data_IF_253066569231
#
_entry.id   IF_253066569231
#
_cell.length_a   1.000
_cell.length_b   1.000
_cell.length_c   1.000
_cell.angle_alpha   90.00
_cell.angle_beta   90.00
_cell.angle_gamma   90.00
#
_symmetry.space_group_name_H-M   'P 1'
#
loop_
_entity.id
_entity.type
_entity.pdbx_description
1 polymer ?
#
# COMPACT_ATOMS: atom_id res chain seq x y z
N UNK A 1 -10.27 -23.68 41.33
CA UNK A 1 -9.05 -22.86 41.26
C UNK A 1 -7.83 -22.90 40.33
N UNK A 2 -7.11 -21.65 39.55
CA UNK A 2 -5.94 -21.55 38.96
C UNK A 2 -5.39 -22.57 37.47
N UNK A 3 -6.69 -22.62 36.79
CA UNK A 3 -6.12 -22.78 35.30
C UNK A 3 -6.06 -22.31 34.35
N UNK A 4 -5.56 -21.58 33.55
CA UNK A 4 -5.31 -20.46 32.73
C UNK A 4 -5.76 -19.14 32.41
N UNK A 5 -4.92 -18.41 33.47
CA UNK A 5 -4.58 -17.15 33.18
C UNK A 5 -3.56 -17.20 32.09
N UNK A 6 -3.42 -17.41 31.23
CA UNK A 6 -2.24 -17.43 30.07
C UNK A 6 -1.86 -16.15 29.88
N UNK A 7 -0.59 -15.62 30.04
CA UNK A 7 -0.16 -14.35 30.27
C UNK A 7 -0.54 -13.61 29.67
N UNK A 8 -1.37 -12.39 29.45
CA UNK A 8 -1.66 -11.73 27.86
C UNK A 8 -0.97 -10.77 27.72
N UNK A 9 -0.61 -11.32 26.09
CA UNK A 9 0.49 -10.96 25.46
C UNK A 9 -0.01 -9.06 24.97
N UNK A 10 0.76 -8.69 24.77
CA UNK A 10 0.52 -7.26 24.43
C UNK A 10 1.79 -6.92 23.52
N UNK A 11 1.65 -5.61 22.59
CA UNK A 11 3.27 -4.94 21.91
C UNK A 11 4.14 -4.86 23.04
N UNK A 12 4.98 -4.74 22.98
CA UNK A 12 6.25 -4.43 23.22
C UNK A 12 7.63 -3.74 22.06
N UNK A 13 8.17 -2.69 22.50
CA UNK A 13 8.85 -2.22 21.70
C UNK A 13 10.59 -3.44 22.42
N UNK A 14 11.79 -3.69 21.50
CA UNK A 14 12.48 -4.03 21.47
C UNK A 14 13.46 -3.33 20.95
N UNK A 15 14.20 -2.33 22.29
CA UNK A 15 15.41 -1.15 21.55
C UNK A 15 16.99 -1.99 21.63
N UNK A 16 17.22 -2.00 20.49
CA UNK A 16 18.68 -3.25 20.36
C UNK A 16 19.88 -1.87 21.05
N UNK A 17 20.97 -3.27 21.79
CA UNK A 17 21.91 -2.37 22.30
C UNK A 17 22.81 -2.17 20.94
N UNK A 18 22.67 -2.40 20.67
CA UNK A 18 23.83 -2.28 19.08
C UNK A 18 22.47 -2.40 17.63
N UNK A 19 22.44 -1.09 17.11
CA UNK A 19 21.34 -0.48 15.79
C UNK A 19 22.18 -0.97 14.62
N UNK A 20 22.59 -2.52 14.16
CA UNK A 20 22.68 -2.60 12.92
C UNK A 20 22.59 -3.54 12.53
N UNK A 21 22.54 -4.21 11.22
CA UNK A 21 21.67 -5.66 10.53
C UNK A 21 22.10 -6.61 11.17
N UNK A 22 22.96 -7.04 11.78
CA UNK A 22 23.59 -8.08 12.51
C UNK A 22 22.92 -8.30 13.74
N UNK A 23 22.87 -7.25 14.72
CA UNK A 23 22.47 -6.79 15.98
C UNK A 23 21.05 -6.98 15.61
N UNK A 24 20.32 -6.51 14.99
CA UNK A 24 18.83 -6.58 14.45
C UNK A 24 18.60 -7.97 14.11
N UNK A 25 19.49 -8.56 13.77
CA UNK A 25 18.98 -10.33 12.91
C UNK A 25 19.15 -11.43 14.17
N UNK A 26 19.89 -11.08 15.13
CA UNK A 26 20.37 -11.71 16.43
C UNK A 26 19.46 -11.56 17.52
N UNK A 27 18.71 -10.60 17.03
CA UNK A 27 17.92 -9.67 18.10
C UNK A 27 16.80 -10.80 17.80
N UNK A 28 16.09 -10.89 16.66
CA UNK A 28 15.12 -10.97 15.71
C UNK A 28 15.02 -12.38 16.22
N UNK A 29 15.82 -13.70 15.71
CA UNK A 29 16.23 -15.13 15.70
C UNK A 29 15.67 -15.06 17.52
N UNK A 30 16.45 -14.39 18.87
CA UNK A 30 16.37 -14.65 20.35
C UNK A 30 14.52 -14.77 20.32
N UNK A 31 14.05 -13.70 19.97
CA UNK A 31 13.12 -13.24 20.25
C UNK A 31 11.74 -14.34 19.46
N UNK A 32 12.10 -14.49 18.66
CA UNK A 32 11.27 -15.86 17.67
C UNK A 32 11.55 -17.24 18.26
N UNK A 33 12.79 -17.81 18.99
CA UNK A 33 12.95 -18.86 19.39
C UNK A 33 12.43 -18.94 20.86
N UNK A 34 12.36 -17.35 21.60
CA UNK A 34 11.31 -17.26 22.81
C UNK A 34 10.16 -16.93 22.67
N UNK A 35 9.54 -17.40 21.39
CA UNK A 35 8.08 -17.84 21.32
C UNK A 35 7.56 -15.85 21.11
N UNK A 36 8.28 -14.92 20.96
CA UNK A 36 7.88 -13.77 20.56
C UNK A 36 7.24 -13.62 19.58
N UNK A 37 5.57 -13.17 19.08
CA UNK A 37 5.31 -13.26 17.82
C UNK A 37 5.99 -11.36 17.34
N UNK A 38 7.21 -11.66 16.66
CA UNK A 38 7.75 -10.08 15.78
C UNK A 38 6.90 -9.97 14.82
N UNK A 39 6.30 -8.70 14.98
CA UNK A 39 5.55 -8.33 14.02
C UNK A 39 6.07 -7.07 12.70
N UNK A 40 7.24 -6.05 13.08
CA UNK A 40 7.92 -5.10 12.78
C UNK A 40 9.11 -4.86 13.39
N UNK A 41 10.58 -4.48 12.47
CA UNK A 41 11.36 -3.72 12.78
C UNK A 41 11.38 -2.46 11.98
N UNK A 42 11.95 -1.77 13.02
CA UNK A 42 12.42 -0.28 12.59
C UNK A 42 13.76 0.10 12.58
N UNK A 43 13.95 0.07 11.75
CA UNK A 43 15.29 0.07 10.77
C UNK A 43 16.31 -1.13 11.12
N UNK A 44 17.65 -0.93 11.69
CA UNK A 44 18.68 -1.90 12.37
C UNK A 44 18.39 -1.62 13.88
N UNK A 45 17.22 -0.95 14.37
CA UNK A 45 17.52 0.06 15.56
C UNK A 45 16.47 -1.08 16.77
N UNK A 46 14.92 -0.99 15.97
CA UNK A 46 14.30 -1.57 17.27
C UNK A 46 13.33 -3.01 16.84
N UNK A 47 13.09 -4.00 17.22
CA UNK A 47 12.06 -4.79 16.92
C UNK A 47 10.72 -4.60 17.77
N UNK A 48 9.82 -5.15 17.22
CA UNK A 48 8.33 -4.55 18.07
C UNK A 48 7.71 -6.22 17.73
N UNK A 49 7.01 -6.64 18.86
CA UNK A 49 6.31 -7.94 18.69
C UNK A 49 5.50 -8.37 20.14
N UNK A 50 4.71 -8.97 20.16
CA UNK A 50 3.45 -9.24 20.40
C UNK A 50 4.57 -10.43 21.47
N UNK A 51 4.59 -10.01 22.63
CA UNK A 51 4.83 -10.78 24.01
C UNK A 51 4.14 -11.01 25.56
N UNK A 52 4.59 -12.02 26.08
CA UNK A 52 3.86 -12.53 27.53
C UNK A 52 5.07 -11.15 28.42
N UNK A 53 4.60 -11.14 29.72
CA UNK A 53 5.12 -10.10 30.33
C UNK A 53 7.03 -11.08 30.93
N UNK A 54 6.95 -12.67 30.67
CA UNK A 54 7.71 -13.39 31.22
C UNK A 54 8.94 -13.43 30.09
N UNK A 55 8.21 -13.18 28.46
CA UNK A 55 9.23 -13.41 27.21
C UNK A 55 9.65 -12.10 27.99
N UNK A 56 9.19 -10.44 27.76
CA UNK A 56 9.84 -9.28 27.74
C UNK A 56 10.73 -9.29 28.78
N UNK A 57 10.41 -9.79 29.90
CA UNK A 57 11.96 -9.44 31.25
C UNK A 57 12.93 -10.77 30.80
N UNK A 58 12.71 -11.88 29.97
CA UNK A 58 13.57 -12.80 29.62
C UNK A 58 14.26 -11.80 28.34
N UNK A 59 14.09 -10.82 27.71
CA UNK A 59 14.58 -10.57 26.64
C UNK A 59 15.34 -9.46 27.15
N UNK A 60 15.38 -8.59 28.49
CA UNK A 60 15.70 -7.52 28.77
C UNK A 60 16.83 -8.01 29.98
N UNK A 61 17.26 -9.26 30.14
CA UNK A 61 17.70 -10.07 30.62
C UNK A 61 19.22 -10.25 29.92
N UNK A 62 19.40 -10.24 28.67
CA UNK A 62 20.34 -10.25 27.84
C UNK A 62 20.82 -9.99 27.01
N UNK A 63 21.23 -8.30 27.67
CA UNK A 63 21.98 -7.50 27.14
C UNK A 63 22.16 -6.94 25.70
N UNK A 64 20.83 -7.70 24.56
CA UNK A 64 20.65 -7.38 23.25
C UNK A 64 19.95 -6.30 23.14
N UNK A 65 18.98 -6.10 24.24
CA UNK A 65 18.46 -5.20 24.32
C UNK A 65 18.69 -3.64 25.18
N UNK A 66 19.02 -2.68 24.64
CA UNK A 66 19.38 -0.99 25.41
C UNK A 66 17.66 -0.85 26.59
N UNK A 67 16.25 -1.29 25.67
CA UNK A 67 15.56 -1.26 26.54
C UNK A 67 13.98 -2.29 25.91
N UNK A 68 13.31 -2.89 26.77
CA UNK A 68 12.31 -3.44 26.69
C UNK A 68 10.94 -2.60 27.67
N UNK A 69 9.64 -2.54 26.59
CA UNK A 69 8.61 -1.74 26.84
C UNK A 69 7.71 -1.73 26.34
N UNK A 70 6.51 -2.36 27.06
CA UNK A 70 5.09 -2.06 26.86
C UNK A 70 4.60 -0.27 26.62
N UNK A 71 5.41 0.58 27.19
CA UNK A 71 4.69 1.82 26.82
C UNK A 71 5.60 2.57 26.84
N UNK A 72 5.61 3.85 26.32
CA UNK A 72 6.82 4.99 26.60
C UNK A 72 8.22 4.63 26.73
N UNK A 73 9.15 4.66 25.83
CA UNK A 73 10.60 4.65 26.40
C UNK A 73 11.36 5.97 26.42
N UNK A 74 11.91 6.64 27.40
CA UNK A 74 13.17 7.21 27.09
C UNK A 74 14.45 6.80 26.99
N UNK A 75 15.35 7.47 26.30
CA UNK A 75 16.59 6.79 25.97
C UNK A 75 17.72 8.00 27.13
N UNK A 76 18.89 7.21 27.60
CA UNK A 76 19.69 7.83 28.49
C UNK A 76 20.47 9.07 27.33
N UNK A 77 21.06 10.00 27.83
CA UNK A 77 21.44 10.92 26.66
C UNK A 77 22.47 10.91 25.97
N UNK A 78 23.34 9.57 26.74
CA UNK A 78 24.55 9.16 26.21
C UNK A 78 24.75 8.65 24.93
N UNK A 79 23.13 8.00 24.66
CA UNK A 79 22.70 7.13 23.64
C UNK A 79 21.98 7.83 22.61
N UNK A 80 21.98 9.56 22.69
CA UNK A 80 20.98 10.09 22.30
C UNK A 80 21.89 10.71 21.23
N UNK A 81 22.94 10.62 20.75
CA UNK A 81 23.74 10.73 19.52
C UNK A 81 23.45 9.30 18.36
N UNK A 82 22.83 8.60 18.13
CA UNK A 82 22.34 7.72 17.23
C UNK A 82 20.76 7.85 16.80
N UNK A 83 20.58 8.56 15.43
CA UNK A 83 19.75 8.96 14.87
C UNK A 83 18.64 7.94 14.81
N UNK A 84 19.12 6.69 14.56
CA UNK A 84 18.64 5.78 14.19
C UNK A 84 17.37 4.94 15.60
N UNK A 85 18.32 4.92 16.36
CA UNK A 85 17.50 5.01 17.96
C UNK A 85 16.43 5.38 18.65
N UNK A 86 16.85 6.72 17.91
CA UNK A 86 16.00 8.46 18.34
C UNK A 86 14.50 8.39 17.41
N UNK A 87 14.34 8.09 16.10
CA UNK A 87 13.66 8.01 15.06
C UNK A 87 13.21 6.48 15.70
N UNK A 88 13.32 5.48 16.16
CA UNK A 88 12.44 4.38 16.41
C UNK A 88 11.64 4.68 17.83
N UNK A 89 12.51 5.13 18.50
CA UNK A 89 11.33 5.72 19.91
C UNK A 89 10.57 6.64 20.00
N UNK A 90 10.72 7.89 18.91
CA UNK A 90 9.75 8.47 18.26
C UNK A 90 8.38 7.97 17.67
N UNK A 91 9.02 6.88 16.81
CA UNK A 91 7.89 6.49 16.42
C UNK A 91 6.47 5.33 17.03
N UNK A 92 7.71 4.73 18.35
CA UNK A 92 7.18 4.22 19.16
C UNK A 92 6.13 4.84 19.93
N UNK A 93 6.82 5.87 21.03
CA UNK A 93 6.38 6.95 21.76
C UNK A 93 5.17 7.82 20.82
N UNK A 94 5.06 7.98 19.78
CA UNK A 94 3.94 8.73 19.26
C UNK A 94 2.62 7.45 19.29
N UNK A 95 2.53 6.47 19.35
CA UNK A 95 1.49 5.47 19.93
C UNK A 95 0.82 5.29 20.90
N UNK A 96 1.64 6.12 21.51
CA UNK A 96 1.80 6.37 22.83
C UNK A 96 1.19 7.83 23.42
N UNK A 97 1.45 8.80 22.23
CA UNK A 97 0.76 9.75 22.84
C UNK A 97 -0.63 9.85 23.09
N UNK A 98 -1.45 10.70 23.89
CA UNK A 98 -2.27 11.22 24.71
C UNK A 98 -3.64 11.51 23.16
N UNK A 99 -3.05 12.47 22.39
CA UNK A 99 -3.49 13.15 21.50
C UNK A 99 -3.57 11.61 19.97
N UNK A 100 -3.17 10.48 20.08
CA UNK A 100 -3.19 9.55 19.26
C UNK A 100 -4.41 8.62 19.74
N UNK A 101 -4.17 8.03 20.99
CA UNK A 101 -4.96 7.60 21.12
C UNK A 101 -6.13 8.02 21.93
N UNK A 102 -6.59 9.40 21.82
CA UNK A 102 -7.83 9.93 21.60
C UNK A 102 -8.17 9.87 19.90
N UNK A 103 -7.44 9.92 19.62
CA UNK A 103 -7.71 10.13 17.37
C UNK A 103 -8.01 8.06 17.07
N UNK A 104 -7.66 7.41 18.10
CA UNK A 104 -7.73 6.06 17.85
C UNK A 104 -9.08 5.75 18.81
N UNK A 105 -9.98 6.42 19.63
CA UNK A 105 -11.04 6.37 19.74
C UNK A 105 -12.59 7.43 19.37
N UNK A 106 -11.72 8.23 18.44
CA UNK A 106 -12.84 8.74 17.24
C UNK A 106 -13.18 7.94 15.95
N UNK A 107 -14.38 8.37 16.01
CA UNK A 107 -15.72 7.28 15.28
C UNK A 107 -15.91 8.24 14.40
N UNK A 108 -15.98 9.39 14.33
CA UNK A 108 -16.95 10.87 13.81
C UNK A 108 -17.02 10.42 12.12
N UNK A 109 -15.90 10.09 11.78
CA UNK A 109 -15.66 9.87 10.27
C UNK A 109 -15.54 8.25 9.60
N UNK A 110 -15.88 7.35 11.00
CA UNK A 110 -16.03 6.63 10.82
C UNK A 110 -17.41 5.80 9.34
N UNK A 111 -17.15 5.35 8.27
CA UNK A 111 -18.41 4.85 7.61
C UNK A 111 -19.39 5.75 6.87
N UNK A 112 -18.80 7.24 7.10
CA UNK A 112 -19.17 7.91 5.89
C UNK A 112 -19.14 7.78 4.69
N UNK A 113 -20.18 8.03 3.80
CA UNK A 113 -20.46 7.21 2.45
C UNK A 113 -19.17 8.09 1.71
N UNK A 114 -18.41 7.94 0.46
CA UNK A 114 -17.54 8.17 -0.50
C UNK A 114 -18.50 9.09 -1.75
N UNK A 115 -19.86 8.71 -1.55
CA UNK A 115 -20.83 9.42 -2.81
C UNK A 115 -21.39 10.75 -2.15
N UNK A 116 -20.82 10.75 -0.73
CA UNK A 116 -20.91 12.74 -0.10
C UNK A 116 -21.09 13.33 -1.53
N UNK A 117 -22.71 14.19 -1.80
CA UNK A 117 -22.72 15.27 -3.15
C UNK A 117 -21.61 16.72 -3.12
N UNK A 118 -20.77 16.25 -1.66
CA UNK A 118 -20.09 17.42 -1.12
C UNK A 118 -18.60 17.15 -1.80
N UNK A 119 -18.44 16.12 -2.12
CA UNK A 119 -17.06 15.57 -2.31
C UNK A 119 -17.11 15.08 -3.78
N UNK A 120 -15.64 15.55 -4.31
CA UNK A 120 -15.03 15.00 -6.12
C UNK A 120 -15.63 13.50 -6.05
N UNK A 121 -15.84 12.88 -7.01
CA UNK A 121 -16.24 11.40 -7.07
C UNK A 121 -14.87 10.86 -7.93
N UNK A 122 -14.27 10.05 -7.24
CA UNK A 122 -13.07 9.58 -7.81
C UNK A 122 -13.49 8.51 -9.15
N UNK A 123 -12.49 8.72 -9.99
CA UNK A 123 -12.64 7.62 -11.03
C UNK A 123 -12.74 6.45 -10.96
N UNK A 124 -12.71 5.14 -11.54
CA UNK A 124 -12.50 3.92 -11.61
C UNK A 124 -11.18 3.32 -11.53
N UNK A 125 -10.47 3.00 -10.19
CA UNK A 125 -9.16 2.53 -10.22
C UNK A 125 -8.49 1.65 -11.14
N UNK A 126 -7.54 1.72 -11.46
CA UNK A 126 -7.05 0.54 -12.53
C UNK A 126 -5.79 -0.33 -11.69
N UNK A 127 -5.09 -1.38 -11.42
CA UNK A 127 -4.17 -2.27 -11.46
C UNK A 127 -2.91 -2.09 -12.37
N UNK A 128 -3.22 -1.87 -13.41
CA UNK A 128 -2.32 -1.76 -14.19
C UNK A 128 -2.46 -0.36 -14.99
N UNK A 129 -1.76 0.18 -14.88
CA UNK A 129 -1.24 1.85 -15.39
C UNK A 129 -2.05 1.68 -17.00
N UNK A 130 -2.84 2.52 -17.47
CA UNK A 130 -3.13 2.66 -18.70
C UNK A 130 -2.14 3.27 -19.59
N UNK A 131 -1.48 3.69 -19.39
CA UNK A 131 -0.14 3.56 -20.06
C UNK A 131 0.99 2.91 -20.36
N UNK A 132 1.34 1.92 -19.58
CA UNK A 132 1.79 0.77 -19.49
C UNK A 132 1.43 -0.04 -20.74
N UNK A 133 -0.50 -0.13 -20.72
CA UNK A 133 -1.77 -1.07 -21.64
C UNK A 133 -0.91 -0.51 -22.82
N UNK A 134 -1.35 0.93 -22.85
CA UNK A 134 -0.95 1.80 -24.01
C UNK A 134 0.57 1.60 -24.82
N UNK A 135 1.15 1.53 -24.13
CA UNK A 135 2.80 1.09 -24.57
C UNK A 135 2.95 -0.40 -25.14
N UNK A 136 2.37 -0.88 -23.86
CA UNK A 136 2.36 -2.80 -24.58
C UNK A 136 1.25 -2.60 -25.83
N UNK A 137 0.29 -2.05 -25.88
CA UNK A 137 -0.18 -2.24 -27.85
C UNK A 137 0.57 -1.82 -28.42
N UNK A 138 0.85 -0.61 -28.58
CA UNK A 138 1.45 0.46 -29.13
C UNK A 138 2.92 -0.56 -29.87
N UNK A 139 3.32 -1.14 -28.60
CA UNK A 139 4.64 -1.98 -28.84
C UNK A 139 3.91 -3.33 -29.82
N UNK A 140 2.80 -3.94 -29.62
CA UNK A 140 2.59 -4.80 -30.01
C UNK A 140 2.09 -5.02 -31.47
N UNK A 141 1.63 -4.00 -31.66
CA UNK A 141 0.65 -3.25 -33.31
C UNK A 141 1.86 -2.84 -33.70
N UNK A 142 3.59 -2.45 -33.74
CA UNK A 142 4.28 -1.86 -34.19
C UNK A 142 4.13 -0.41 -34.73
N UNK A 143 3.26 0.29 -33.65
CA UNK A 143 2.78 1.25 -34.55
C UNK A 143 2.95 2.59 -33.60
N UNK A 144 2.45 3.80 -33.96
CA UNK A 144 2.72 4.78 -33.16
C UNK A 144 0.86 5.31 -32.72
N UNK A 145 0.70 5.80 -31.61
CA UNK A 145 -0.73 6.29 -30.97
C UNK A 145 -1.51 7.15 -32.02
N UNK A 146 -0.72 8.39 -32.60
CA UNK A 146 -1.66 9.13 -33.89
C UNK A 146 -2.15 7.95 -34.99
N UNK A 147 -1.24 7.39 -35.66
CA UNK A 147 -1.62 6.15 -36.70
C UNK A 147 -2.72 5.18 -36.47
N UNK A 148 -2.47 4.39 -34.96
CA UNK A 148 -3.60 3.88 -34.73
C UNK A 148 -5.03 4.57 -34.58
N UNK A 149 -4.85 5.84 -34.05
CA UNK A 149 -6.45 6.20 -33.09
C UNK A 149 -7.20 6.62 -34.76
N UNK A 150 -6.04 7.11 -35.48
CA UNK A 150 -6.62 7.66 -36.77
C UNK A 150 -7.45 6.37 -37.29
N UNK A 151 -6.50 5.38 -38.14
CA UNK A 151 -7.07 4.36 -39.15
C UNK A 151 -8.27 3.95 -37.89
N UNK A 152 -8.47 3.73 -36.54
CA UNK A 152 -9.40 3.18 -35.50
C UNK A 152 -10.89 4.10 -35.99
N UNK A 153 -10.51 5.55 -35.96
CA UNK A 153 -11.92 6.31 -35.81
C UNK A 153 -12.41 5.86 -37.96
N UNK A 154 -11.39 5.96 -38.53
CA UNK A 154 -11.96 5.61 -40.21
C UNK A 154 -12.76 4.25 -40.10
N UNK A 155 -12.28 3.20 -39.06
CA UNK A 155 -13.12 1.96 -39.15
C UNK A 155 -14.58 2.15 -38.69
N UNK A 156 -14.59 2.83 -37.78
CA UNK A 156 -15.50 3.82 -36.56
C UNK A 156 -16.81 4.80 -37.10
N UNK A 157 -16.64 5.05 -38.46
CA UNK A 157 -16.75 6.63 -38.85
C UNK A 157 -17.76 7.06 -38.70
N UNK A 158 -19.15 5.96 -38.36
CA UNK A 158 -20.60 5.96 -38.15
C UNK A 158 -21.29 6.15 -36.52
N UNK A 159 -19.56 5.57 -35.93
CA UNK A 159 -19.83 6.00 -34.23
C UNK A 159 -19.60 7.19 -34.07
N UNK A 160 -19.69 7.73 -32.94
CA UNK A 160 -19.61 8.60 -31.70
C UNK A 160 -18.83 7.79 -30.93
N UNK A 161 -17.55 8.33 -30.69
CA UNK A 161 -17.01 7.74 -29.35
C UNK A 161 -17.09 8.56 -27.95
N UNK A 162 -17.96 7.92 -26.84
CA UNK A 162 -18.30 8.51 -25.96
C UNK A 162 -17.26 8.36 -24.59
N UNK A 163 -17.06 9.14 -23.56
CA UNK A 163 -16.89 8.77 -22.68
C UNK A 163 -16.64 7.33 -22.22
N UNK A 164 -16.63 6.88 -21.44
CA UNK A 164 -17.22 5.70 -20.61
C UNK A 164 -17.29 6.27 -19.20
N UNK A 165 -18.75 6.88 -18.84
CA UNK A 165 -18.90 7.01 -17.67
C UNK A 165 -20.48 6.94 -17.13
N UNK A 166 -20.70 6.47 -15.86
CA UNK A 166 -21.98 6.03 -15.90
C UNK A 166 -22.61 4.69 -16.49
N UNK A 167 -23.55 4.83 -17.03
CA UNK A 167 -24.23 3.69 -18.00
C UNK A 167 -23.56 2.98 -18.76
N UNK A 168 -22.55 4.11 -19.48
CA UNK A 168 -22.07 3.56 -21.05
C UNK A 168 -20.76 2.95 -20.37
N UNK A 169 -20.04 3.20 -19.39
CA UNK A 169 -19.33 2.20 -18.58
C UNK A 169 -19.87 1.10 -18.28
N UNK A 170 -21.03 0.57 -17.78
CA UNK A 170 -21.34 -0.40 -17.65
C UNK A 170 -21.77 -1.63 -18.64
N UNK A 171 -22.20 -0.98 -20.02
CA UNK A 171 -22.47 -0.96 -20.78
C UNK A 171 -21.08 -1.66 -21.78
N UNK A 172 -20.03 -1.02 -21.88
CA UNK A 172 -18.62 -1.73 -22.04
C UNK A 172 -18.43 -2.38 -21.60
N UNK A 173 -17.75 -2.56 -20.06
CA UNK A 173 -17.71 -3.90 -19.25
C UNK A 173 -18.38 -5.01 -20.04
N UNK A 174 -19.92 -5.07 -20.23
CA UNK A 174 -21.02 -6.22 -20.01
C UNK A 174 -20.21 -6.59 -21.87
N UNK A 175 -19.99 -5.11 -22.77
CA UNK A 175 -19.52 -5.72 -23.94
C UNK A 175 -18.11 -6.45 -23.99
N UNK A 176 -17.39 -6.56 -23.44
CA UNK A 176 -16.41 -6.87 -22.87
C UNK A 176 -16.42 -8.44 -22.30
N UNK A 177 -17.00 -7.98 -21.42
CA UNK A 177 -17.41 -9.60 -20.99
C UNK A 177 -18.22 -10.91 -21.64
N UNK A 178 -18.55 -10.27 -22.67
CA UNK A 178 -19.67 -10.72 -23.65
C UNK A 178 -18.74 -11.45 -24.55
N UNK A 179 -17.49 -10.45 -25.13
CA UNK A 179 -16.37 -10.78 -26.17
C UNK A 179 -15.75 -11.53 -24.99
N UNK A 180 -15.11 -11.53 -24.20
CA UNK A 180 -14.11 -12.17 -23.53
C UNK A 180 -14.52 -13.70 -23.19
N UNK A 181 -15.56 -13.67 -22.70
CA UNK A 181 -16.02 -14.38 -21.70
C UNK A 181 -15.02 -14.76 -20.57
N UNK A 182 -14.90 -13.53 -19.94
CA UNK A 182 -13.68 -13.80 -18.46
C UNK A 182 -13.87 -12.22 -17.94
N UNK A 183 -15.04 -11.88 -16.92
CA UNK A 183 -16.04 -11.09 -16.17
C UNK A 183 -14.10 -10.26 -15.64
N UNK A 184 -13.74 -11.06 -15.21
CA UNK A 184 -12.44 -10.55 -14.75
C UNK A 184 -11.70 -9.39 -15.63
N UNK A 185 -11.29 -9.40 -16.77
CA UNK A 185 -10.57 -9.36 -17.24
C UNK A 185 -11.30 -8.30 -18.06
N UNK A 186 -12.59 -8.26 -18.79
CA UNK A 186 -13.58 -7.42 -19.09
C UNK A 186 -13.62 -6.16 -18.00
N UNK A 187 -13.66 -6.32 -16.70
CA UNK A 187 -13.85 -5.13 -15.72
C UNK A 187 -12.80 -4.47 -15.44
N UNK A 188 -11.16 -5.49 -15.65
CA UNK A 188 -10.08 -4.67 -15.83
C UNK A 188 -9.68 -3.57 -16.97
N UNK A 189 -10.19 -3.80 -18.29
CA UNK A 189 -10.08 -3.06 -19.04
C UNK A 189 -11.40 -1.96 -19.72
N UNK A 190 -12.16 -2.57 -18.84
CA UNK A 190 -13.37 -1.26 -19.15
C UNK A 190 -12.67 -0.23 -18.29
N UNK A 191 -11.66 -0.24 -17.16
CA UNK A 191 -11.42 0.50 -16.31
C UNK A 191 -10.17 1.30 -17.01
N UNK A 192 -9.02 0.18 -17.48
CA UNK A 192 -7.96 1.05 -18.62
C UNK A 192 -8.83 2.18 -19.45
N UNK A 193 -10.06 1.52 -19.95
CA UNK A 193 -10.51 2.60 -21.13
C UNK A 193 -11.21 3.59 -20.71
N UNK A 194 -11.87 3.81 -19.46
CA UNK A 194 -12.22 4.47 -18.88
C UNK A 194 -11.02 5.82 -18.73
N UNK A 195 -10.21 5.65 -18.28
CA UNK A 195 -8.45 6.77 -18.20
C UNK A 195 -7.86 7.08 -19.70
N UNK A 196 -8.47 6.49 -20.81
CA UNK A 196 -7.78 6.67 -22.14
C UNK A 196 -8.52 7.47 -23.34
N UNK A 197 -8.13 8.05 -24.23
CA UNK A 197 -8.99 8.14 -25.20
C UNK A 197 -10.09 8.00 -25.72
N UNK A 198 -11.85 8.38 -25.80
CA UNK A 198 -12.21 7.45 -25.90
C UNK A 198 -12.46 6.70 -27.09
N UNK A 199 -11.47 6.43 -28.07
CA UNK A 199 -11.33 5.64 -29.29
C UNK A 199 -10.73 4.15 -29.21
N UNK A 200 -10.31 4.27 -27.73
CA UNK A 200 -9.40 3.15 -27.39
C UNK A 200 -10.30 2.08 -26.70
N UNK A 201 -11.78 2.43 -26.77
CA UNK A 201 -12.78 1.47 -25.86
C UNK A 201 -12.73 0.31 -27.69
N UNK A 202 -12.59 0.88 -28.87
CA UNK A 202 -12.81 0.40 -29.62
C UNK A 202 -11.58 -0.94 -30.18
N UNK A 203 -10.40 0.19 -30.26
CA UNK A 203 -9.17 -0.80 -29.63
C UNK A 203 -8.66 -1.77 -28.99
N UNK A 204 -9.57 -2.00 -27.96
CA UNK A 204 -9.40 -3.12 -27.09
C UNK A 204 -10.17 -4.16 -27.52
N UNK A 205 -11.24 -3.52 -27.72
CA UNK A 205 -12.25 -4.56 -28.40
C UNK A 205 -11.70 -5.34 -29.72
N UNK A 206 -10.55 -5.08 -30.37
CA UNK A 206 -10.09 -5.65 -31.20
C UNK A 206 -8.76 -6.55 -31.03
N UNK A 207 -8.08 -6.38 -29.40
CA UNK A 207 -6.82 -7.27 -29.00
C UNK A 207 -7.13 -8.54 -28.90
N UNK A 208 -6.59 -9.62 -29.26
CA UNK A 208 -6.72 -10.96 -28.74
C UNK A 208 -6.67 -11.21 -27.53
N UNK A 209 -7.20 -12.31 -27.08
CA UNK A 209 -7.63 -12.48 -25.63
C UNK A 209 -6.13 -12.72 -25.17
N UNK A 210 -5.16 -13.35 -25.84
CA UNK A 210 -3.76 -14.15 -25.20
C UNK A 210 -2.95 -12.75 -24.75
N UNK A 211 -3.03 -11.61 -25.75
CA UNK A 211 -2.18 -10.78 -25.53
C UNK A 211 -2.81 -10.04 -24.25
N UNK A 212 -4.16 -10.16 -23.95
CA UNK A 212 -4.48 -9.06 -22.92
C UNK A 212 -4.50 -9.95 -21.55
N UNK A 213 -4.50 -10.98 -21.39
CA UNK A 213 -4.54 -12.36 -20.26
C UNK A 213 -2.72 -12.31 -19.98
N UNK A 214 -1.77 -11.87 -21.17
CA UNK A 214 -0.47 -12.10 -20.66
C UNK A 214 -0.08 -10.43 -20.37
N UNK A 215 -0.99 -9.59 -20.35
CA UNK A 215 -0.78 -8.51 -20.03
C UNK A 215 -1.19 -8.31 -18.72
N UNK A 216 -2.16 -8.61 -18.27
CA UNK A 216 -2.22 -8.62 -16.78
C UNK A 216 -2.23 -9.77 -15.84
N UNK A 217 -1.41 -10.66 -16.83
CA UNK A 217 -0.95 -11.68 -15.98
C UNK A 217 0.21 -11.16 -14.87
N UNK A 218 -0.04 -11.59 -13.64
CA UNK A 218 0.78 -11.12 -12.18
C UNK A 218 2.15 -12.00 -12.67
N UNK A 219 3.39 -11.59 -12.34
CA UNK A 219 4.28 -12.33 -12.37
C UNK A 219 4.13 -12.87 -10.85
N UNK A 220 4.21 -14.07 -10.72
CA UNK A 220 4.45 -15.13 -9.49
C UNK A 220 3.56 -14.74 -8.66
N UNK A 221 2.62 -14.98 -7.51
CA UNK A 221 1.70 -14.65 -6.56
C UNK A 221 2.81 -14.24 -5.55
N UNK A 222 2.45 -12.94 -4.90
CA UNK A 222 3.36 -12.70 -3.60
C UNK A 222 2.37 -13.18 -2.85
N UNK A 223 3.36 -14.21 -1.76
CA UNK A 223 2.52 -14.47 -0.58
C UNK A 223 2.92 -13.40 0.56
N UNK A 224 1.58 -13.13 1.53
CA UNK A 224 2.06 -12.49 2.93
C UNK A 224 2.39 -13.33 3.94
N UNK A 225 3.82 -13.54 3.62
CA UNK A 225 4.32 -14.46 4.71
C UNK A 225 6.07 -14.04 4.69
N UNK A 226 6.73 -13.99 5.64
CA UNK A 226 8.19 -13.99 6.39
C UNK A 226 8.12 -12.87 6.13
N UNK A 227 9.56 -12.25 6.39
CA UNK A 227 10.15 -11.05 6.40
C UNK A 227 9.59 -10.12 4.89
N UNK A 228 8.97 -8.95 5.01
CA UNK A 228 8.42 -8.27 4.29
C UNK A 228 8.92 -7.25 4.23
N UNK A 229 9.96 -6.58 3.18
CA UNK A 229 10.45 -4.97 3.58
C UNK A 229 9.56 -3.78 2.75
N UNK A 230 9.17 -2.60 3.25
CA UNK A 230 8.55 -1.84 3.35
C UNK A 230 9.23 -0.61 3.30
N UNK A 231 9.23 0.02 2.25
CA UNK A 231 9.65 1.53 2.01
C UNK A 231 8.79 2.70 2.12
N UNK A 232 8.28 3.45 3.13
CA UNK A 232 7.45 4.16 3.48
C UNK A 232 8.00 5.82 3.22
N UNK A 233 7.32 6.01 2.00
CA UNK A 233 8.42 7.73 1.71
C UNK A 233 7.34 8.82 1.41
N UNK A 234 7.32 9.40 2.39
CA UNK A 234 6.84 10.71 2.64
C UNK A 234 7.08 11.83 1.55
N UNK A 235 6.35 12.19 0.83
CA UNK A 235 5.72 13.24 -0.70
C UNK A 235 5.81 14.34 -0.36
N UNK A 236 6.64 15.50 -0.13
CA UNK A 236 6.10 17.00 0.25
C UNK A 236 6.87 18.08 -0.76
N UNK A 237 6.16 19.01 -0.57
CA UNK A 237 6.76 19.97 -1.65
C UNK A 237 7.98 20.55 -1.29
N UNK A 238 8.92 21.10 -1.64
CA UNK A 238 10.16 22.22 -1.72
C UNK A 238 9.62 23.16 -1.67
N UNK A 239 8.49 23.68 -2.13
CA UNK A 239 8.33 25.30 -2.53
C UNK A 239 7.40 25.47 -1.16
N UNK A 240 7.85 26.88 -0.40
CA UNK A 240 7.01 26.98 0.59
C UNK A 240 5.68 27.19 1.04
N UNK A 241 4.92 27.37 -0.07
CA UNK A 241 3.46 27.25 -0.46
C UNK A 241 3.05 26.37 -1.18
N UNK A 242 3.86 24.96 -1.34
CA UNK A 242 2.88 24.26 -1.59
C UNK A 242 2.63 22.92 -0.66
N UNK A 243 2.41 21.53 -0.59
CA UNK A 243 1.66 21.23 -0.15
C UNK A 243 2.05 20.29 0.78
N UNK A 244 2.52 20.07 2.17
CA UNK A 244 3.13 19.55 3.31
C UNK A 244 2.56 19.28 4.13
N UNK A 245 2.85 17.74 4.84
CA UNK A 245 2.66 17.25 6.29
C UNK A 245 2.91 18.54 7.13
N UNK A 246 2.61 18.78 8.51
CA UNK A 246 3.13 19.02 9.65
C UNK A 246 4.00 18.33 10.21
N UNK A 247 4.59 18.90 11.20
CA UNK A 247 5.43 17.66 11.79
C UNK A 247 4.61 16.82 12.43
N UNK A 248 3.49 17.02 13.33
CA UNK A 248 2.59 15.93 14.15
C UNK A 248 1.58 15.27 13.42
N UNK A 249 0.92 16.36 11.67
CA UNK A 249 0.54 14.83 11.08
C UNK A 249 1.19 13.95 10.36
N UNK A 250 2.69 13.72 10.25
CA UNK A 250 3.82 12.92 9.31
C UNK A 250 3.45 12.18 10.88
N UNK A 251 3.77 12.20 12.33
CA UNK A 251 4.11 11.00 13.68
C UNK A 251 3.12 10.44 13.29
N UNK A 252 1.68 11.38 13.21
CA UNK A 252 0.22 10.49 13.31
C UNK A 252 0.27 9.06 12.20
N UNK A 253 1.03 9.95 10.84
CA UNK A 253 0.86 9.01 9.67
C UNK A 253 1.90 7.79 10.49
N UNK A 254 3.22 8.21 10.67
CA UNK A 254 3.99 6.97 11.12
C UNK A 254 3.30 6.17 11.77
N UNK A 255 3.14 6.34 13.25
CA UNK A 255 1.68 5.91 13.97
C UNK A 255 1.05 4.83 12.83
N UNK A 256 -0.04 5.57 12.44
CA UNK A 256 -1.40 4.66 11.91
C UNK A 256 -0.56 3.76 10.92
N UNK A 257 0.07 4.12 10.03
CA UNK A 257 0.50 3.24 8.74
C UNK A 257 1.29 1.68 9.57
N UNK A 258 2.36 2.27 10.92
CA UNK A 258 2.74 0.89 11.58
C UNK A 258 1.84 -0.03 12.20
N UNK A 259 0.78 0.87 12.70
CA UNK A 259 -0.74 0.03 13.67
C UNK A 259 -1.06 -1.08 12.40
N UNK A 260 -2.23 -0.06 11.02
CA UNK A 260 -2.22 -1.59 9.86
C UNK A 260 -1.19 -2.58 9.71
N UNK A 261 0.16 -2.34 9.75
CA UNK A 261 1.03 -3.33 9.37
C UNK A 261 0.90 -4.20 10.69
N UNK A 262 1.42 -3.47 11.89
CA UNK A 262 1.80 -4.80 13.10
C UNK A 262 0.12 -5.96 13.11
N UNK A 263 -1.03 -4.76 12.96
CA UNK A 263 -2.38 -5.44 13.00
C UNK A 263 -2.06 -6.45 12.10
N UNK A 264 -1.68 -6.70 10.62
CA UNK A 264 -1.71 -7.68 9.36
C UNK A 264 -0.87 -9.16 10.37
N UNK A 265 0.27 -8.11 10.50
CA UNK A 265 1.18 -9.16 11.03
C UNK A 265 1.32 -9.84 12.71
N UNK A 266 -0.60 -9.84 13.32
CA UNK A 266 -0.97 -9.89 14.71
C UNK A 266 -1.95 -10.97 13.89
N UNK A 267 -2.82 -10.75 12.83
CA UNK A 267 -3.88 -11.62 12.22
C UNK A 267 -3.35 -12.38 11.71
N UNK A 268 -2.12 -12.83 10.90
CA UNK A 268 -1.78 -13.73 10.13
C UNK A 268 -1.43 -15.07 10.73
N UNK A 269 -1.58 -16.15 10.18
CA UNK A 269 -1.57 -17.66 10.59
C UNK A 269 0.21 -17.64 11.16
N UNK A 270 0.46 -18.39 12.25
CA UNK A 270 1.50 -18.30 13.57
C UNK A 270 2.83 -18.66 11.76
N UNK A 271 2.33 -20.03 11.37
CA UNK A 271 2.83 -20.37 9.95
C UNK A 271 3.74 -19.65 9.08
N UNK A 272 2.69 -18.69 9.18
CA UNK A 272 3.28 -17.33 7.80
C UNK A 272 4.68 -16.74 8.03
N UNK A 273 4.95 -16.49 9.70
CA UNK A 273 6.06 -15.78 9.91
C UNK A 273 6.43 -14.17 9.61
N UNK A 274 4.93 -13.85 9.80
CA UNK A 274 5.27 -12.60 8.51
C UNK A 274 5.90 -11.40 9.85
N UNK A 275 6.65 -10.94 9.40
CA UNK A 275 7.42 -9.78 9.97
C UNK A 275 7.56 -8.35 8.91
N UNK A 276 7.43 -7.25 9.56
CA UNK A 276 7.72 -6.06 8.53
C UNK A 276 8.69 -5.76 8.60
N UNK A 277 9.25 -5.11 7.35
CA UNK A 277 11.16 -4.42 7.45
C UNK A 277 11.01 -3.30 7.37
N UNK A 278 10.67 -2.20 8.41
CA UNK A 278 10.23 -0.37 7.36
C UNK A 278 11.23 0.15 7.79
N UNK A 279 11.20 1.25 6.42
CA UNK A 279 12.35 1.85 5.74
C UNK A 279 11.58 3.32 5.83
N UNK A 280 11.93 4.26 6.65
CA UNK A 280 11.14 5.23 6.56
C UNK A 280 11.79 6.52 5.68
N UNK A 281 11.40 6.90 4.60
CA UNK A 281 11.97 7.93 3.77
C UNK A 281 10.93 9.09 3.96
N UNK A 282 11.63 10.78 3.48
CA UNK A 282 11.11 11.50 3.46
C UNK A 282 11.67 12.69 2.57
N UNK A 283 11.12 12.65 1.36
CA UNK A 283 11.45 13.65 0.11
C UNK A 283 10.64 15.03 0.00
N UNK A 284 11.49 16.20 -0.42
CA UNK A 284 10.88 17.24 -1.35
C UNK A 284 11.52 17.67 -2.21
N UNK A 285 10.22 18.00 -2.96
CA UNK A 285 10.38 17.56 -4.22
C UNK A 285 9.55 19.25 -5.08
N UNK A 286 10.62 19.87 -6.23
CA UNK A 286 10.20 21.05 -6.46
C UNK A 286 9.04 20.20 -8.02
N UNK A 287 7.41 20.21 -7.88
CA UNK A 287 6.86 20.44 -8.40
C UNK A 287 5.47 21.46 -8.03
N UNK A 288 4.78 21.64 -8.94
CA UNK A 288 3.12 22.81 -8.69
C UNK A 288 2.57 21.50 -7.96
N UNK A 289 1.24 22.14 -7.43
CA UNK A 289 0.56 20.95 -7.32
C UNK A 289 -0.50 20.63 -7.91
N UNK A 290 -1.04 19.54 -8.78
CA UNK A 290 -2.17 19.13 -9.63
C UNK A 290 -3.37 19.26 -9.21
N UNK A 291 -4.27 18.90 -10.03
CA UNK A 291 -6.00 18.85 -9.35
C UNK A 291 -6.05 17.26 -8.84
N UNK A 292 -7.76 17.34 -9.06
CA UNK A 292 -7.90 16.08 -8.37
C UNK A 292 -8.06 14.98 -9.38
N UNK A 293 -8.05 15.26 -10.54
CA UNK A 293 -8.02 14.33 -11.59
C UNK A 293 -6.23 14.35 -11.78
N UNK A 294 -5.20 14.70 -11.28
CA UNK A 294 -3.73 13.96 -11.29
C UNK A 294 -3.80 12.99 -10.97
N UNK A 295 -2.76 12.19 -11.75
CA UNK A 295 -2.22 10.67 -11.39
C UNK A 295 -1.40 11.29 -10.88
N UNK A 296 -0.10 9.94 -10.56
CA UNK A 296 0.81 9.47 -9.24
C UNK A 296 1.74 10.60 -9.98
N UNK A 297 2.11 10.16 -11.14
CA UNK A 297 3.57 10.54 -11.74
C UNK A 297 3.95 11.71 -11.48
N UNK A 298 3.37 12.50 -11.37
CA UNK A 298 3.87 14.36 -11.66
C UNK A 298 5.03 14.61 -10.72
N UNK A 299 4.24 13.88 -9.12
CA UNK A 299 4.87 13.74 -8.32
C UNK A 299 5.93 12.63 -7.94
N UNK A 300 5.61 11.18 -8.22
CA UNK A 300 6.10 10.34 -7.35
C UNK A 300 7.52 10.34 -8.29
N UNK A 301 7.42 10.46 -9.71
CA UNK A 301 8.77 9.87 -10.50
C UNK A 301 9.82 11.37 -10.30
N UNK A 302 9.32 12.82 -9.64
CA UNK A 302 10.53 13.14 -9.28
C UNK A 302 10.92 12.89 -7.31
N UNK A 303 9.60 12.18 -7.21
CA UNK A 303 10.04 11.52 -5.88
C UNK A 303 11.07 10.66 -5.63
N UNK A 304 10.59 10.04 -6.57
CA UNK A 304 11.93 8.73 -6.71
C UNK A 304 13.53 9.22 -6.85
N UNK A 305 13.18 10.41 -7.42
CA UNK A 305 14.70 10.78 -8.10
C UNK A 305 15.39 11.65 -6.89
N UNK A 306 14.33 11.78 -5.75
CA UNK A 306 15.06 13.02 -4.43
C UNK A 306 15.50 11.66 -3.60
N UNK A 307 15.12 10.16 -3.69
CA UNK A 307 14.85 9.31 -2.43
C UNK A 307 16.65 8.50 -2.44
N UNK A 308 16.75 8.38 -1.52
CA UNK A 308 18.24 7.78 -1.68
C UNK A 308 18.07 6.71 -0.76
N UNK A 309 18.39 5.62 -1.06
CA UNK A 309 18.52 4.04 0.06
C UNK A 309 19.59 3.32 -0.53
N UNK A 310 20.70 3.14 1.00
CA UNK A 310 21.87 2.63 0.61
C UNK A 310 23.12 2.58 0.14
N UNK A 311 23.15 4.09 0.00
CA UNK A 311 23.91 4.62 -1.17
C UNK A 311 23.77 4.62 -2.42
N UNK A 312 22.51 4.01 -2.83
CA UNK A 312 22.16 4.44 -4.28
C UNK A 312 20.68 5.67 -4.89
N UNK A 313 20.82 6.01 -5.80
CA UNK A 313 20.33 7.15 -6.38
C UNK A 313 19.10 6.55 -7.24
N UNK A 314 17.67 6.81 -7.59
CA UNK A 314 16.52 6.73 -8.76
C UNK A 314 17.03 7.41 -9.71
N UNK A 315 16.64 7.04 -10.98
CA UNK A 315 15.89 8.29 -11.94
C UNK A 315 14.99 8.49 -11.66
N UNK A 316 14.15 9.59 -11.95
CA UNK A 316 12.81 10.62 -12.07
C UNK A 316 11.72 9.59 -13.14
N UNK A 317 11.75 8.04 -12.61
CA UNK A 317 10.72 7.09 -13.80
C UNK A 317 9.90 6.07 -12.97
N UNK A 318 9.13 5.48 -13.62
CA UNK A 318 8.11 4.29 -12.55
C UNK A 318 9.14 3.05 -12.54
N UNK A 319 9.78 3.06 -12.93
CA UNK A 319 11.03 1.85 -12.95
C UNK A 319 11.49 2.23 -11.54
N UNK A 320 12.07 2.94 -11.06
CA UNK A 320 12.40 2.71 -9.92
C UNK A 320 11.85 2.77 -8.86
N UNK A 321 10.33 2.86 -8.96
CA UNK A 321 9.75 1.90 -7.55
C UNK A 321 9.58 0.83 -7.07
N UNK A 322 10.26 -0.37 -8.67
CA UNK A 322 10.90 -1.55 -8.44
C UNK A 322 12.14 -1.79 -7.84
N UNK A 323 13.05 -1.02 -8.28
CA UNK A 323 14.48 -0.95 -8.15
C UNK A 323 14.14 -0.70 -7.00
N UNK A 324 14.07 0.40 -6.42
CA UNK A 324 13.87 0.56 -4.63
C UNK A 324 13.59 -0.76 -4.01
N UNK A 325 12.47 -1.22 -4.53
CA UNK A 325 11.96 -2.57 -3.40
C UNK A 325 12.83 -3.58 -3.59
N UNK A 326 13.70 -4.12 -4.97
CA UNK A 326 14.38 -4.90 -4.61
C UNK A 326 15.68 -4.89 -3.78
N UNK A 327 16.47 -3.22 -4.05
CA UNK A 327 17.35 -3.13 -3.31
C UNK A 327 16.91 -3.63 -1.64
N UNK A 328 15.85 -3.17 -1.25
CA UNK A 328 15.25 -3.33 0.28
C UNK A 328 15.37 -4.32 0.39
N UNK A 329 14.41 -5.44 -0.83
CA UNK A 329 14.23 -6.77 -0.64
C UNK A 329 15.86 -7.45 -0.46
N UNK A 330 17.02 -7.47 -1.15
CA UNK A 330 18.02 -7.88 -1.03
C UNK A 330 18.45 -7.46 0.57
N UNK A 331 18.25 -6.53 0.53
CA UNK A 331 19.63 -5.91 1.74
C UNK A 331 19.34 -6.47 3.26
N UNK A 332 17.67 -6.30 3.52
CA UNK A 332 17.26 -7.37 4.05
C UNK A 332 16.95 -8.62 3.98
N UNK A 333 17.22 -8.73 2.99
CA UNK A 333 16.70 -10.48 2.69
C UNK A 333 15.28 -11.24 2.80
N UNK A 334 14.53 -10.31 2.40
CA UNK A 334 12.91 -9.84 2.83
C UNK A 334 12.63 -11.15 1.69
N UNK A 335 11.64 -12.22 1.54
CA UNK A 335 10.46 -12.77 0.53
C UNK A 335 9.89 -11.39 -0.32
N UNK A 336 9.70 -10.35 -0.15
CA UNK A 336 8.92 -9.34 -0.98
C UNK A 336 9.18 -8.17 -0.19
N UNK A 337 9.00 -6.77 -1.50
CA UNK A 337 9.18 -5.59 -0.72
C UNK A 337 8.03 -4.40 -1.63
N UNK A 338 7.80 -3.82 -0.77
CA UNK A 338 6.74 -3.03 -1.62
C UNK A 338 6.87 -1.46 -0.81
N UNK A 339 6.22 -0.29 -1.82
CA UNK A 339 6.18 1.09 -1.24
C UNK A 339 5.50 1.40 -0.77
N UNK A 340 4.98 2.29 0.09
CA UNK A 340 4.03 3.12 0.55
C UNK A 340 4.11 4.82 0.04
N UNK A 341 3.63 5.21 -0.73
CA UNK A 341 3.92 6.60 -1.08
C UNK A 341 2.71 7.51 -0.06
N UNK A 342 2.74 8.25 1.13
CA UNK A 342 2.26 9.11 1.37
C UNK A 342 2.57 10.84 0.73
N UNK A 343 1.35 11.18 0.89
CA UNK A 343 1.37 11.88 0.04
C UNK A 343 0.17 13.57 0.49
N UNK A 344 0.78 14.85 0.76
CA UNK A 344 -0.51 15.76 0.85
C UNK A 344 -0.88 16.42 -0.87
N UNK A 345 0.42 15.64 -1.91
CA UNK A 345 -0.11 16.34 -3.63
C UNK A 345 -1.80 15.55 -3.99
N UNK A 346 -2.09 16.86 -4.50
CA UNK A 346 -3.15 16.40 -5.54
C UNK A 346 -3.40 15.04 -6.15
N UNK A 347 -3.88 14.00 -5.79
CA UNK A 347 -3.90 12.94 -6.55
C UNK A 347 -5.64 12.71 -6.91
N UNK A 348 -5.61 11.53 -7.79
CA UNK A 348 -7.18 10.87 -8.23
C UNK A 348 -7.78 10.15 -7.62
N UNK A 349 -6.99 9.49 -6.69
CA UNK A 349 -7.55 8.74 -5.31
C UNK A 349 -6.88 8.71 -4.05
N UNK A 350 -7.48 8.39 -3.24
CA UNK A 350 -7.23 8.80 -1.55
C UNK A 350 -6.33 7.23 -1.13
N UNK A 351 -6.82 6.56 -1.58
CA UNK A 351 -5.98 5.08 -1.12
C UNK A 351 -6.06 4.34 -2.69
N UNK A 352 -4.98 3.43 -2.62
CA UNK A 352 -4.65 2.61 -4.08
C UNK A 352 -3.81 1.61 -3.87
N UNK A 353 -3.41 0.45 -5.09
CA UNK A 353 -2.18 -0.51 -4.60
C UNK A 353 -2.45 -0.95 -5.80
N UNK A 354 -1.46 -1.13 -6.50
CA UNK A 354 -0.89 -2.09 -7.63
C UNK A 354 0.49 -1.77 -7.95
N UNK A 355 1.00 -2.83 -9.07
CA UNK A 355 2.55 -2.72 -9.44
C UNK A 355 3.69 -2.58 -7.86
N UNK A 356 3.28 -3.25 -6.92
CA UNK A 356 3.96 -3.39 -5.65
C UNK A 356 4.21 -2.11 -4.75
N UNK A 357 3.17 -1.11 -4.75
CA UNK A 357 3.33 -0.15 -4.25
C UNK A 357 1.79 0.20 -3.53
N UNK A 358 1.99 1.09 -2.66
CA UNK A 358 0.40 1.10 -2.12
C UNK A 358 0.84 2.83 -2.01
N UNK A 359 -0.27 3.73 -2.42
CA UNK A 359 -0.52 5.00 -2.54
C UNK A 359 -1.42 5.69 -1.74
N UNK A 360 -1.26 6.44 -0.29
CA UNK A 360 -2.21 7.26 0.75
C UNK A 360 -1.84 8.40 0.19
N UNK A 361 -2.80 8.93 -0.36
CA UNK A 361 -2.71 10.61 -0.61
C UNK A 361 -4.33 11.19 0.40
N UNK A 362 -3.25 12.82 1.05
CA UNK A 362 -4.42 13.13 1.19
C UNK A 362 -5.83 14.30 1.14
N UNK A 363 -5.84 13.13 -0.24
CA UNK A 363 -7.37 13.31 -0.59
C UNK A 363 -8.88 13.72 -0.11
N UNK A 364 -9.30 14.85 -0.08
CA UNK A 364 -10.83 14.69 0.85
C UNK A 364 -10.67 14.42 2.49
N UNK A 365 -9.66 14.71 2.70
CA UNK A 365 -9.65 14.26 4.20
C UNK A 365 -9.32 12.38 4.36
N UNK A 366 -8.84 11.82 3.12
CA UNK A 366 -8.22 10.39 3.18
C UNK A 366 -9.75 9.91 2.63
N UNK A 367 -10.45 10.32 1.51
CA UNK A 367 -11.70 9.97 0.99
C UNK A 367 -12.52 10.14 2.19
N UNK A 368 -13.05 11.01 3.07
CA UNK A 368 -13.41 11.56 4.40
C UNK A 368 -13.55 10.46 5.40
N UNK A 369 -12.81 9.38 5.53
CA UNK A 369 -12.26 8.57 6.59
C UNK A 369 -11.38 9.66 7.93
N UNK A 370 -11.18 10.06 7.16
CA UNK A 370 -9.82 11.03 7.98
C UNK A 370 -8.50 10.24 9.06
N UNK A 371 -7.08 10.94 9.07
CA UNK A 371 -6.24 11.03 9.28
C UNK A 371 -6.01 9.51 10.27
N UNK A 372 -6.96 9.44 11.52
CA UNK A 372 -7.32 8.54 12.44
C UNK A 372 -7.59 6.98 12.11
N UNK A 373 -7.86 6.71 10.84
CA UNK A 373 -8.27 5.79 10.49
C UNK A 373 -7.00 4.73 9.34
N UNK A 374 -5.73 5.31 8.76
CA UNK A 374 -5.27 5.14 8.06
C UNK A 374 -4.56 3.61 8.35
N UNK A 375 -4.52 3.29 9.54
CA UNK A 375 -4.15 2.11 10.47
C UNK A 375 -5.08 1.03 9.26
N UNK A 376 -6.47 1.48 9.15
CA UNK A 376 -6.92 0.16 8.17
C UNK A 376 -6.82 0.37 6.44
N UNK A 377 -6.59 1.84 6.15
CA UNK A 377 -6.54 1.98 4.69
C UNK A 377 -5.20 1.44 4.73
N UNK A 378 -4.54 1.58 5.41
CA UNK A 378 -3.15 0.67 4.98
C UNK A 378 -3.11 -0.64 5.04
N UNK A 379 -3.52 -1.20 5.68
CA UNK A 379 -3.56 -3.01 6.08
C UNK A 379 -4.62 -2.96 4.58
N UNK A 380 -5.97 -2.95 4.45
CA UNK A 380 -6.67 -2.85 3.02
C UNK A 380 -6.03 -3.25 1.42
N UNK A 381 -5.40 -1.72 1.61
CA UNK A 381 -4.43 -1.67 0.53
C UNK A 381 -3.25 -2.13 0.41
N UNK A 382 -2.34 -2.97 1.50
CA UNK A 382 -1.09 -3.60 1.20
C UNK A 382 -1.80 -4.47 0.78
N UNK A 383 -3.21 -5.54 1.50
CA UNK A 383 -3.28 -6.74 0.89
C UNK A 383 -3.91 -7.01 -0.47
N UNK A 384 -4.07 -6.18 -1.72
CA UNK A 384 -4.22 -5.76 -2.38
C UNK A 384 -2.64 -6.42 -3.05
N UNK A 385 -1.67 -5.70 -2.88
CA UNK A 385 -0.46 -6.37 -3.52
C UNK A 385 -0.50 -7.71 -3.25
N UNK A 386 -0.88 -8.77 -2.53
CA UNK A 386 -0.68 -9.58 -1.63
C UNK A 386 -2.34 -10.78 -2.79
N UNK A 387 -3.02 -9.65 -3.58
CA UNK A 387 -3.89 -10.77 -4.34
C UNK A 387 -5.18 -10.91 -3.48
N UNK A 388 -5.76 -9.99 -2.65
CA UNK A 388 -7.04 -10.27 -1.74
C UNK A 388 -7.74 -8.92 -2.17
N UNK A 389 -8.96 -9.48 -2.48
CA UNK A 389 -9.92 -9.25 -3.26
C UNK A 389 -10.64 -7.76 -2.43
N UNK A 390 -11.39 -7.25 -3.08
CA UNK A 390 -12.70 -6.03 -2.17
C UNK A 390 -13.58 -7.17 -1.92
N UNK A 391 -14.23 -6.55 -0.85
CA UNK A 391 -15.65 -7.55 -0.60
C UNK A 391 -16.35 -7.03 -0.66
N UNK A 392 -16.59 -5.69 -0.95
CA UNK A 392 -17.88 -4.76 -1.44
C UNK A 392 -17.81 -4.58 -2.89
N UNK A 393 -19.07 -4.21 -3.01
CA UNK A 393 -19.90 -3.92 -4.51
C UNK A 393 -19.07 -2.56 -5.37
N UNK A 394 -18.19 -2.55 -5.80
CA UNK A 394 -18.20 -1.01 -6.16
C UNK A 394 -16.24 -0.85 -6.94
N UNK A 395 -15.51 -0.22 -7.33
CA UNK A 395 -14.08 0.44 -7.99
C UNK A 395 -13.13 -0.87 -6.63
N UNK A 396 -12.49 -1.69 -7.17
CA UNK A 396 -11.40 -1.87 -6.47
C UNK A 396 -10.86 -3.47 -7.28
N UNK A 397 -11.45 -4.44 -6.96
CA UNK A 397 -11.86 -5.65 -7.67
C UNK A 397 -12.66 -6.70 -7.82
N UNK A 398 -13.54 -6.80 -9.17
CA UNK A 398 -14.94 -7.38 -8.96
C UNK A 398 -15.11 -8.71 -7.80
N UNK A 399 -16.02 -8.17 -6.62
CA UNK A 399 -16.90 -8.93 -6.40
C UNK A 399 -17.68 -9.05 -6.86
N UNK A 400 -17.83 -9.62 -8.12
CA UNK A 400 -18.76 -10.00 -9.08
C UNK A 400 -19.16 -11.45 -9.28
N UNK A 401 -18.56 -12.48 -8.20
CA UNK A 401 -19.26 -13.59 -7.80
C UNK A 401 -18.77 -14.33 -6.67
N UNK A 402 -19.45 -15.02 -6.26
CA UNK A 402 -18.94 -15.52 -4.75
C UNK A 402 -17.96 -17.22 -4.99
N UNK A 403 -17.84 -17.56 -6.38
CA UNK A 403 -16.85 -18.49 -6.61
C UNK A 403 -15.10 -17.66 -7.48
N UNK A 404 -15.08 -16.82 -6.95
CA UNK A 404 -13.81 -15.94 -7.92
C UNK A 404 -12.83 -16.31 -6.78
N UNK A 405 -11.64 -16.35 -7.14
CA UNK A 405 -10.88 -17.55 -6.05
C UNK A 405 -9.43 -16.09 -6.05
N UNK A 406 -8.98 -15.73 -4.84
CA UNK A 406 -8.02 -14.46 -5.17
C UNK A 406 -6.29 -15.04 -4.08
N UNK A 407 -5.72 -14.34 -4.43
CA UNK A 407 -4.51 -14.55 -4.05
C UNK A 407 -3.69 -15.95 -3.92
N UNK A 408 -2.64 -16.14 -3.59
CA UNK A 408 -2.02 -17.62 -4.15
C UNK A 408 -2.53 -18.63 -3.45
N UNK A 409 -3.08 -18.53 -2.84
CA UNK A 409 -3.89 -19.37 -1.89
C UNK A 409 -5.24 -19.98 -2.40
N UNK A 410 -6.21 -19.04 -3.59
CA UNK A 410 -6.76 -19.51 -4.16
C UNK A 410 -8.49 -19.48 -2.86
N UNK A 411 -7.96 -18.40 -2.24
CA UNK A 411 -9.23 -18.27 -1.94
C UNK A 411 -10.72 -17.32 -2.04
N UNK A 412 -11.79 -18.18 -2.01
CA UNK A 412 -13.59 -17.51 -2.37
C UNK A 412 -13.78 -16.37 -1.26
N UNK A 413 -13.64 -15.49 -2.21
CA UNK A 413 -14.60 -14.20 -1.66
C UNK A 413 -15.70 -14.29 -0.86
N UNK A 414 -15.55 -14.80 0.34
CA UNK A 414 -17.18 -15.77 0.83
C UNK A 414 -18.08 -14.06 1.74
N UNK A 415 -17.14 -13.10 1.74
CA UNK A 415 -17.75 -12.06 2.04
C UNK A 415 -18.55 -10.93 0.81
N UNK A 416 -17.93 -11.21 -0.20
CA UNK A 416 -18.10 -10.57 -1.64
C UNK A 416 -19.87 -9.95 -1.51
N UNK A 417 -19.68 -8.95 -1.30
CA UNK A 417 -21.15 -8.12 -1.53
C UNK A 417 -21.85 -8.37 -2.61
N UNK A 418 -21.73 -9.36 -3.52
CA UNK A 418 -22.74 -9.71 -4.64
C UNK A 418 -23.52 -11.11 -4.13
N UNK A 419 -22.86 -11.34 -2.91
CA UNK A 419 -23.37 -12.69 -2.06
C UNK A 419 -23.30 -13.00 -0.83
N UNK A 420 -22.51 -11.66 -0.09
CA UNK A 420 -23.11 -11.68 1.18
C UNK A 420 -25.01 -10.91 1.12
N UNK A 421 -25.48 -12.17 2.33
CA UNK A 421 -26.50 -12.08 2.28
C UNK A 421 -26.23 -10.69 3.39
N UNK A 422 -27.01 -9.48 3.89
CA UNK A 422 -27.41 -8.60 4.72
C UNK A 422 -27.36 -9.36 6.05
N UNK A 423 -26.48 -9.02 7.55
CA UNK A 423 -26.73 -10.15 8.23
C UNK A 423 -27.90 -8.98 9.15
#
# INVERSE_FOLDING_TARGET
>A
MAEQMGSRRRMYLFLLNRADPEGARLARRYLKELGVRVTSQLQAAALVGLASTDQAEAAAQTGLFAAVSSGRVTLDRKKAGDKALLDAISSWNARHEASFLKLKQDRTERGKPWNDKEKDSEPPFTLRDPRDFKAAVLKKLQTDEETLLKTTRDKHRNERPSRLEGEAFAAYQAKLDKHLNHPTLAYELARIAYHLEPEWAWVILELDKDFLEAFFREAACWKLENEISVGVVFVASSRPDGPKFSASARSTLEAEITDGLDWLATEAPLAADLTWMIDWQAVAIDVANGSNSSQEDYWRDPAMAALHYDGHTYPAAWSSVADYREDMRRNNHSAHALVIFVTPYANSWHGYAGGGRVTLANRNNWGGWGIGTIDRITAHEVLHLFGSADEYTGSGTPCSSCATLHGCYQIPNGNCGCCARPF
#
